data_IF_664232032640
#
_entry.id   IF_664232032640
#
_cell.length_a   1.000
_cell.length_b   1.000
_cell.length_c   1.000
_cell.angle_alpha   90.00
_cell.angle_beta   90.00
_cell.angle_gamma   90.00
#
_symmetry.space_group_name_H-M   'P 1'
#
loop_
_entity.id
_entity.type
_entity.pdbx_description
1 polymer ?
#
# COMPACT_ATOMS: atom_id res chain seq x y z
N UNK A 1 -22.84 -11.11 3.84
CA UNK A 1 -21.35 -11.13 2.90
C UNK A 1 -20.30 -10.53 4.35
N UNK A 2 -19.59 -11.62 4.82
CA UNK A 2 -18.61 -11.11 5.68
C UNK A 2 -17.30 -10.77 4.84
N UNK A 3 -17.30 -9.56 4.81
CA UNK A 3 -16.05 -9.14 4.66
C UNK A 3 -14.34 -9.12 5.47
N UNK A 4 -13.40 -9.63 4.90
CA UNK A 4 -12.21 -9.69 5.13
C UNK A 4 -11.31 -8.71 5.15
N UNK A 5 -11.36 -8.39 4.04
CA UNK A 5 -10.84 -7.20 3.48
C UNK A 5 -11.47 -6.30 2.47
N UNK A 6 -10.94 -5.11 2.82
CA UNK A 6 -11.52 -3.95 1.82
C UNK A 6 -10.07 -3.22 1.33
N UNK A 7 -10.04 -2.46 -0.12
CA UNK A 7 -9.24 -1.77 -0.86
C UNK A 7 -9.54 -0.67 -1.57
N UNK A 8 -9.27 0.68 -1.27
CA UNK A 8 -10.18 1.84 -1.57
C UNK A 8 -9.39 2.29 -2.55
N UNK A 9 -9.86 2.71 -3.73
CA UNK A 9 -9.37 3.48 -4.93
C UNK A 9 -10.74 4.92 -5.66
N UNK A 10 -9.99 6.00 -5.94
CA UNK A 10 -11.19 7.08 -6.52
C UNK A 10 -12.51 6.13 -6.73
N UNK A 11 -12.68 5.56 -7.43
CA UNK A 11 -13.99 5.18 -8.20
C UNK A 11 -14.62 3.99 -7.47
N UNK A 12 -14.00 3.15 -7.18
CA UNK A 12 -14.37 1.65 -6.10
C UNK A 12 -13.41 1.50 -4.97
N UNK A 13 -14.69 0.52 -4.05
CA UNK A 13 -14.19 -0.08 -3.21
C UNK A 13 -14.41 -1.66 -3.49
N UNK A 14 -13.15 -2.54 -3.19
CA UNK A 14 -13.45 -3.48 -3.62
C UNK A 14 -12.94 -4.36 -2.43
N UNK A 15 -14.11 -5.27 -2.22
CA UNK A 15 -14.13 -6.18 -0.90
C UNK A 15 -14.05 -7.59 -1.40
N UNK A 16 -13.21 -8.42 -0.48
CA UNK A 16 -12.98 -9.83 -0.44
C UNK A 16 -13.36 -10.08 0.97
N UNK A 17 -14.33 -11.90 0.41
CA UNK A 17 -14.97 -12.55 1.76
C UNK A 17 -14.35 -13.66 2.02
N UNK A 18 -14.81 -14.33 3.27
CA UNK A 18 -13.83 -15.29 4.04
C UNK A 18 -13.85 -16.96 2.90
N UNK A 19 -14.57 -16.54 2.01
CA UNK A 19 -14.18 -17.61 1.00
C UNK A 19 -13.66 -17.17 -0.19
N UNK A 20 -12.68 -15.89 -0.03
CA UNK A 20 -12.14 -15.51 -1.40
C UNK A 20 -12.84 -15.41 -2.60
N UNK A 21 -14.29 -14.93 -2.24
CA UNK A 21 -15.18 -14.08 -3.50
C UNK A 21 -14.19 -12.36 -3.65
N UNK A 22 -14.73 -11.78 -4.39
CA UNK A 22 -14.76 -10.66 -4.66
C UNK A 22 -16.02 -9.80 -5.03
N UNK A 23 -16.38 -9.04 -4.38
CA UNK A 23 -17.38 -7.73 -5.19
C UNK A 23 -16.76 -6.36 -5.03
N UNK A 24 -16.99 -5.73 -6.18
CA UNK A 24 -16.93 -4.19 -6.08
C UNK A 24 -17.99 -3.16 -6.13
N UNK A 25 -17.82 -2.07 -5.55
CA UNK A 25 -18.95 -0.90 -5.07
C UNK A 25 -18.69 0.26 -5.66
N UNK A 26 -19.01 0.57 -6.78
CA UNK A 26 -18.67 1.82 -7.90
C UNK A 26 -18.99 3.07 -7.04
N UNK A 27 -18.00 3.80 -7.02
CA UNK A 27 -18.27 5.44 -6.32
C UNK A 27 -17.95 6.46 -7.44
N UNK A 28 -18.72 7.54 -7.13
CA UNK A 28 -18.58 8.49 -8.33
C UNK A 28 -18.66 9.42 -7.44
N UNK A 29 -18.25 10.87 -8.03
CA UNK A 29 -18.15 12.15 -6.99
C UNK A 29 -20.09 12.40 -6.58
N UNK A 30 -20.96 12.16 -7.53
CA UNK A 30 -22.49 12.14 -7.01
C UNK A 30 -22.87 10.82 -6.34
N UNK A 31 -22.13 9.86 -5.85
CA UNK A 31 -22.44 9.03 -4.82
C UNK A 31 -21.25 7.90 -4.92
N UNK A 32 -20.60 9.29 -3.44
CA UNK A 32 -19.21 8.56 -2.64
C UNK A 32 -19.11 7.71 -2.00
N UNK A 33 -20.48 6.81 -1.41
CA UNK A 33 -20.34 5.78 -0.92
C UNK A 33 -20.68 4.50 -1.88
N UNK A 34 -21.03 5.13 -2.79
CA UNK A 34 -21.77 3.67 -3.74
C UNK A 34 -23.02 3.30 -3.43
N UNK A 35 -23.74 2.39 -3.98
CA UNK A 35 -25.62 1.93 -3.72
C UNK A 35 -25.23 0.29 -3.37
N UNK A 36 -24.46 -0.15 -4.34
CA UNK A 36 -24.41 -1.80 -4.15
C UNK A 36 -23.21 -2.56 -4.40
N UNK A 37 -23.12 -3.42 -3.81
CA UNK A 37 -21.66 -4.46 -4.23
C UNK A 37 -22.27 -5.54 -5.53
N UNK A 38 -21.52 -5.34 -6.40
CA UNK A 38 -21.27 -6.19 -7.30
C UNK A 38 -20.44 -7.40 -7.60
N UNK A 39 -20.37 -8.35 -7.04
CA UNK A 39 -20.11 -9.78 -7.26
C UNK A 39 -19.14 -9.58 -8.46
N UNK A 40 -17.66 -10.06 -8.50
CA UNK A 40 -17.45 -10.58 -9.75
C UNK A 40 -16.65 -11.65 -10.21
N UNK A 41 -16.98 -11.89 -10.93
CA UNK A 41 -17.07 -13.11 -11.95
C UNK A 41 -15.48 -13.67 -11.95
N UNK A 42 -14.87 -14.60 -11.02
CA UNK A 42 -13.55 -15.09 -11.06
C UNK A 42 -13.10 -16.40 -11.74
N UNK A 43 -14.46 -16.77 -12.68
CA UNK A 43 -14.02 -17.95 -13.35
C UNK A 43 -13.05 -18.37 -15.01
N UNK A 44 -12.31 -16.24 -14.54
CA UNK A 44 -11.13 -16.19 -15.73
C UNK A 44 -9.72 -16.67 -14.72
N UNK A 45 -9.97 -16.59 -13.45
CA UNK A 45 -8.79 -17.11 -12.77
C UNK A 45 -8.70 -19.10 -12.37
N UNK A 46 -7.19 -19.37 -12.88
CA UNK A 46 -7.07 -20.39 -12.26
C UNK A 46 -6.80 -20.82 -13.83
N UNK A 47 -6.02 -22.31 -14.03
CA UNK A 47 -6.28 -23.14 -15.27
C UNK A 47 -7.14 -23.73 -14.92
N UNK A 48 -7.55 -24.72 -15.71
CA UNK A 48 -8.37 -26.45 -15.73
C UNK A 48 -7.67 -27.06 -15.06
N UNK A 49 -7.07 -27.05 -14.74
CA UNK A 49 -5.45 -27.95 -14.07
C UNK A 49 -5.44 -27.99 -12.47
N UNK A 50 -5.81 -26.34 -12.38
CA UNK A 50 -5.20 -25.92 -11.08
C UNK A 50 -6.74 -25.91 -10.12
N UNK A 51 -7.47 -26.33 -10.63
CA UNK A 51 -9.17 -26.38 -9.54
C UNK A 51 -9.39 -25.18 -9.67
N UNK A 52 -10.47 -24.77 -8.55
CA UNK A 52 -10.94 -23.62 -8.46
C UNK A 52 -10.18 -22.54 -7.47
N UNK A 53 -10.17 -21.38 -8.15
CA UNK A 53 -9.16 -19.91 -7.48
C UNK A 53 -9.54 -19.45 -5.91
N UNK A 54 -9.16 -19.30 -4.86
CA UNK A 54 -9.47 -18.87 -3.43
C UNK A 54 -8.68 -17.49 -3.38
N UNK A 55 -8.87 -16.29 -3.28
CA UNK A 55 -8.11 -15.26 -3.25
C UNK A 55 -8.00 -15.01 -1.59
N UNK A 56 -6.95 -14.14 -1.39
CA UNK A 56 -6.68 -14.29 0.35
C UNK A 56 -6.12 -12.73 0.20
N UNK A 57 -6.15 -11.83 -0.49
CA UNK A 57 -5.53 -10.31 -0.47
C UNK A 57 -5.53 -9.75 -2.21
N UNK A 58 -6.39 -8.57 -2.03
CA UNK A 58 -6.89 -8.09 -3.21
C UNK A 58 -6.47 -6.30 -2.76
N UNK A 59 -5.73 -5.59 -3.70
CA UNK A 59 -5.24 -4.23 -3.17
C UNK A 59 -5.72 -3.32 -4.90
N UNK A 60 -6.24 -2.57 -4.51
CA UNK A 60 -6.28 -1.63 -5.72
C UNK A 60 -5.40 0.03 -5.64
N UNK A 61 -4.74 0.37 -7.03
CA UNK A 61 -4.38 1.45 -6.95
C UNK A 61 -5.04 2.62 -7.77
N UNK A 62 -4.78 3.13 -8.78
CA UNK A 62 -5.70 3.98 -9.86
C UNK A 62 -6.43 3.52 -10.88
N UNK A 63 -5.08 2.76 -11.28
CA UNK A 63 -6.01 2.15 -12.74
C UNK A 63 -5.64 1.00 -12.98
N UNK A 64 -5.11 0.15 -11.88
CA UNK A 64 -4.21 -0.88 -11.92
C UNK A 64 -5.12 -1.81 -10.14
N UNK A 65 -5.24 -3.50 -10.30
CA UNK A 65 -5.57 -4.14 -8.87
C UNK A 65 -4.53 -5.37 -9.00
N UNK A 66 -4.18 -5.75 -8.03
CA UNK A 66 -3.53 -6.53 -7.38
C UNK A 66 -4.17 -7.51 -6.89
N UNK A 67 -3.85 -9.09 -6.99
CA UNK A 67 -4.27 -9.80 -5.74
C UNK A 67 -3.51 -11.63 -6.02
N UNK A 68 -3.55 -12.02 -4.75
CA UNK A 68 -3.20 -13.18 -4.56
C UNK A 68 -3.92 -14.25 -3.80
N UNK A 69 -4.15 -15.41 -4.59
CA UNK A 69 -4.71 -16.85 -4.37
C UNK A 69 -3.98 -17.42 -3.12
N UNK A 70 -4.49 -18.27 -2.66
CA UNK A 70 -4.11 -19.49 -1.48
C UNK A 70 -3.15 -19.78 -1.50
N UNK A 71 -2.48 -19.89 -2.85
CA UNK A 71 -1.10 -20.74 -3.25
C UNK A 71 -0.28 -19.88 -3.68
N UNK A 72 -0.16 -18.58 -3.11
CA UNK A 72 1.08 -17.40 -3.37
C UNK A 72 1.20 -16.86 -4.53
N UNK A 73 -0.30 -17.21 -5.67
CA UNK A 73 -0.44 -17.20 -7.46
C UNK A 73 -0.85 -15.75 -6.97
N UNK A 74 -0.26 -14.48 -8.06
CA UNK A 74 0.02 -13.30 -8.11
C UNK A 74 -1.34 -12.95 -9.22
N UNK A 75 -1.86 -12.30 -9.54
CA UNK A 75 -2.90 -11.97 -10.69
C UNK A 75 -2.70 -10.24 -10.47
N UNK A 76 -2.83 -9.64 -11.85
CA UNK A 76 -2.75 -8.61 -12.06
C UNK A 76 -3.99 -8.21 -12.85
N UNK A 77 -5.16 -6.86 -12.59
CA UNK A 77 -5.75 -6.47 -13.99
C UNK A 77 -5.78 -4.97 -14.01
N UNK A 78 -6.21 -4.62 -15.15
CA UNK A 78 -6.42 -3.26 -15.34
C UNK A 78 -7.61 -2.85 -15.06
N UNK A 79 -7.96 -2.21 -14.98
CA UNK A 79 -9.76 -1.36 -14.10
C UNK A 79 -10.06 -2.00 -13.27
N UNK A 80 -10.61 -0.64 -12.60
CA UNK A 80 -11.15 -0.85 -11.30
C UNK A 80 -12.59 -0.94 -10.98
N UNK A 81 -13.14 -1.06 -12.16
CA UNK A 81 -14.61 -0.83 -12.26
C UNK A 81 -14.78 -2.46 -12.33
N UNK A 82 -16.33 -3.48 -12.15
CA UNK A 82 -16.78 -4.81 -12.59
C UNK A 82 -16.88 -4.92 -13.95
N UNK A 83 -17.61 -3.92 -14.70
CA UNK A 83 -17.50 -3.80 -15.97
C UNK A 83 -17.37 -3.10 -16.82
N UNK A 84 -16.54 -2.57 -17.83
CA UNK A 84 -16.48 -1.54 -18.47
C UNK A 84 -17.31 -1.33 -19.60
N UNK A 85 -18.73 -0.99 -19.71
CA UNK A 85 -19.63 -0.61 -20.78
C UNK A 85 -19.27 -0.48 -22.38
N UNK A 86 -18.01 0.38 -22.25
CA UNK A 86 -17.62 0.72 -23.52
C UNK A 86 -16.36 -0.40 -23.81
N UNK A 87 -15.72 -1.33 -23.24
CA UNK A 87 -14.77 -2.46 -23.66
C UNK A 87 -15.15 -3.52 -23.50
N UNK A 88 -14.11 -4.43 -23.81
CA UNK A 88 -14.16 -6.13 -23.45
C UNK A 88 -13.99 -6.09 -21.54
N UNK A 89 -14.63 -7.32 -20.98
CA UNK A 89 -14.46 -8.00 -19.70
C UNK A 89 -12.62 -7.65 -19.24
N UNK A 90 -12.44 -7.04 -18.13
CA UNK A 90 -11.07 -6.49 -17.78
C UNK A 90 -10.21 -8.10 -17.50
N UNK A 91 -9.47 -8.57 -18.30
CA UNK A 91 -8.99 -9.74 -18.12
C UNK A 91 -7.79 -9.81 -17.07
N UNK A 92 -7.77 -11.15 -16.23
CA UNK A 92 -6.66 -10.61 -15.24
C UNK A 92 -5.46 -11.70 -15.89
N UNK A 93 -4.50 -11.00 -15.68
CA UNK A 93 -3.01 -11.45 -15.91
C UNK A 93 -2.41 -12.35 -15.00
N UNK A 94 -1.88 -13.13 -15.37
CA UNK A 94 -0.68 -14.08 -14.25
C UNK A 94 0.17 -13.66 -13.95
N UNK A 95 0.95 -13.12 -12.79
CA UNK A 95 2.18 -12.69 -12.83
C UNK A 95 2.66 -13.57 -11.68
N UNK A 96 4.26 -14.10 -12.47
CA UNK A 96 5.17 -15.33 -11.63
C UNK A 96 5.62 -15.18 -10.15
N UNK A 97 5.38 -16.13 -9.83
CA UNK A 97 5.42 -15.17 -8.19
C UNK A 97 7.24 -15.18 -7.82
N UNK A 98 7.83 -14.70 -6.88
CA UNK A 98 8.70 -14.96 -6.69
C UNK A 98 9.17 -16.17 -6.00
N UNK A 99 10.22 -16.64 -6.44
CA UNK A 99 11.03 -17.66 -6.05
C UNK A 99 11.11 -18.09 -4.52
N UNK A 100 10.50 -19.19 -3.84
CA UNK A 100 10.67 -19.05 -2.35
C UNK A 100 10.60 -20.68 -1.96
N UNK A 101 11.38 -20.80 -0.92
CA UNK A 101 11.21 -22.23 -0.26
C UNK A 101 9.85 -22.95 -0.12
N UNK A 102 10.10 -24.37 -0.28
CA UNK A 102 8.99 -25.01 -0.38
C UNK A 102 7.76 -24.44 1.03
N UNK A 103 6.91 -24.61 0.92
CA UNK A 103 5.80 -24.05 1.96
C UNK A 103 5.89 -22.83 2.30
N UNK A 104 6.14 -21.76 1.59
CA UNK A 104 6.85 -20.77 1.74
C UNK A 104 6.04 -20.01 0.54
N UNK A 105 5.08 -18.71 0.63
CA UNK A 105 3.78 -18.22 -0.41
C UNK A 105 3.48 -17.41 0.35
N UNK A 106 3.05 -16.46 -1.00
CA UNK A 106 3.14 -14.82 -0.87
C UNK A 106 1.24 -15.35 -0.14
N UNK A 107 0.85 -14.16 0.83
CA UNK A 107 -0.51 -14.18 1.29
C UNK A 107 -1.22 -12.50 1.65
N UNK A 108 -0.16 -11.57 1.05
CA UNK A 108 -0.72 -10.68 1.21
C UNK A 108 0.04 -9.64 -0.47
N UNK A 109 -0.78 -8.77 -0.97
CA UNK A 109 -0.04 -7.62 -2.09
C UNK A 109 -0.47 -6.68 -1.29
N UNK A 110 -0.14 -5.29 -1.70
CA UNK A 110 -0.04 -4.02 -1.45
C UNK A 110 0.35 -3.42 -2.56
N UNK A 111 -0.19 -2.44 -3.58
CA UNK A 111 0.05 -1.55 -4.60
C UNK A 111 -0.49 -0.54 -4.23
N UNK A 112 0.46 0.94 -4.59
CA UNK A 112 0.53 2.22 -3.99
C UNK A 112 -0.78 2.70 -5.14
N UNK A 113 -1.39 3.98 -4.40
CA UNK A 113 -2.68 4.83 -4.80
C UNK A 113 -2.42 5.22 -6.21
N UNK A 114 -1.20 5.47 -6.60
CA UNK A 114 -0.58 5.58 -8.28
C UNK A 114 0.31 4.76 -8.59
N UNK A 115 0.09 3.21 -8.42
CA UNK A 115 0.30 2.56 -9.02
C UNK A 115 2.11 2.15 -9.35
N UNK A 116 2.59 3.28 -8.92
CA UNK A 116 3.99 2.78 -8.70
C UNK A 116 4.86 2.04 -7.73
N UNK A 117 4.31 1.52 -6.68
CA UNK A 117 5.12 0.79 -5.95
C UNK A 117 4.04 -0.55 -5.93
N UNK A 118 4.98 -1.53 -5.46
CA UNK A 118 4.06 -2.97 -5.61
C UNK A 118 4.63 -4.06 -4.48
N UNK A 119 4.09 -4.11 -3.48
CA UNK A 119 4.89 -4.76 -2.03
C UNK A 119 4.19 -5.72 -1.96
N UNK A 120 4.91 -7.13 -1.36
CA UNK A 120 4.02 -8.12 -1.05
C UNK A 120 4.69 -8.94 0.12
N UNK A 121 3.89 -9.40 1.26
CA UNK A 121 4.22 -10.33 2.46
C UNK A 121 4.13 -12.08 2.13
N UNK A 122 4.80 -12.52 2.46
CA UNK A 122 5.02 -14.36 2.55
C UNK A 122 4.17 -14.37 3.88
N UNK A 123 3.93 -15.72 4.32
CA UNK A 123 3.13 -16.62 4.89
C UNK A 123 4.52 -16.58 6.49
N UNK A 124 5.40 -16.14 6.66
CA UNK A 124 6.46 -16.16 7.16
C UNK A 124 6.91 -14.86 7.65
N UNK A 125 6.23 -13.75 6.99
CA UNK A 125 6.33 -12.44 7.10
C UNK A 125 7.25 -11.97 6.36
N UNK A 126 7.84 -12.29 5.64
CA UNK A 126 9.56 -11.67 5.11
C UNK A 126 8.59 -10.78 3.74
N UNK A 127 8.88 -9.68 3.60
CA UNK A 127 8.62 -8.72 2.82
C UNK A 127 9.37 -8.32 0.79
N UNK A 128 8.88 -8.69 0.48
CA UNK A 128 8.72 -8.55 -0.85
C UNK A 128 8.68 -7.09 -2.16
N UNK A 129 9.62 -6.83 -2.58
CA UNK A 129 8.56 -5.76 -3.28
C UNK A 129 9.18 -5.96 -4.74
N UNK A 130 7.93 -5.33 -5.58
CA UNK A 130 8.34 -5.88 -7.64
C UNK A 130 8.85 -4.72 -7.79
N UNK A 131 9.79 -4.94 -8.97
CA UNK A 131 10.79 -4.03 -8.83
C UNK A 131 10.03 -3.61 -10.98
N UNK A 132 10.99 -2.92 -11.62
CA UNK A 132 10.41 -2.61 -12.98
C UNK A 132 9.13 -2.28 -13.18
N UNK A 133 8.41 -1.58 -12.27
CA UNK A 133 7.08 -0.98 -12.84
C UNK A 133 7.07 0.56 -13.25
N UNK A 134 6.09 0.63 -14.15
CA UNK A 134 6.46 1.61 -15.19
C UNK A 134 5.15 1.90 -15.96
N UNK A 135 4.98 2.97 -16.44
CA UNK A 135 3.71 2.80 -17.28
C UNK A 135 3.98 2.31 -18.38
N UNK A 136 5.33 2.00 -18.97
CA UNK A 136 5.30 1.32 -19.93
C UNK A 136 4.84 -0.28 -19.86
N UNK A 137 5.68 -0.43 -18.48
CA UNK A 137 5.55 -2.00 -17.69
C UNK A 137 4.62 -1.77 -16.71
N UNK A 138 3.50 -1.39 -16.94
CA UNK A 138 2.55 -1.56 -15.26
C UNK A 138 2.53 -3.18 -14.47
N UNK A 139 3.03 -4.36 -14.89
CA UNK A 139 3.41 -5.76 -14.44
C UNK A 139 4.59 -5.83 -13.54
N UNK A 140 5.79 -4.70 -14.52
CA UNK A 140 7.11 -4.73 -13.74
C UNK A 140 7.92 -6.51 -14.19
N UNK A 141 8.76 -6.30 -13.66
CA UNK A 141 10.03 -7.15 -14.07
C UNK A 141 9.93 -8.53 -13.33
N UNK A 142 10.73 -7.98 -12.04
CA UNK A 142 10.81 -8.94 -11.01
C UNK A 142 10.64 -8.55 -9.72
N UNK A 143 11.03 -9.51 -8.66
CA UNK A 143 10.64 -9.55 -7.19
C UNK A 143 12.29 -9.49 -6.37
N UNK A 144 11.92 -8.56 -5.72
CA UNK A 144 13.27 -8.53 -4.65
C UNK A 144 12.74 -9.01 -3.24
N UNK A 145 13.70 -9.27 -2.20
CA UNK A 145 13.78 -9.61 -0.75
C UNK A 145 14.06 -8.23 -0.39
N UNK A 146 13.15 -7.64 0.50
CA UNK A 146 13.27 -6.61 1.70
C UNK A 146 13.88 -7.36 2.96
N UNK A 147 15.40 -7.59 3.06
CA UNK A 147 15.32 -7.52 4.58
C UNK A 147 14.98 -6.78 5.83
N UNK A 148 15.06 -7.61 7.05
CA UNK A 148 15.15 -7.16 8.03
C UNK A 148 14.30 -6.86 8.89
N UNK A 149 12.82 -7.30 9.00
CA UNK A 149 12.07 -7.48 9.68
C UNK A 149 10.88 -8.70 9.23
N UNK A 150 9.94 -9.00 10.58
CA UNK A 150 9.01 -9.88 10.22
C UNK A 150 7.90 -9.37 10.43
N UNK A 151 7.03 -9.08 9.35
CA UNK A 151 5.49 -7.90 9.07
C UNK A 151 4.45 -9.05 9.16
N UNK A 152 3.23 -8.45 9.87
CA UNK A 152 1.72 -8.67 9.94
C UNK A 152 1.29 -7.83 9.57
N UNK A 153 1.55 -6.67 8.67
CA UNK A 153 1.02 -6.03 8.45
C UNK A 153 1.60 -5.00 7.12
N UNK A 154 1.33 -4.78 6.34
CA UNK A 154 1.55 -3.83 4.82
C UNK A 154 1.02 -2.50 4.45
N UNK A 155 1.13 -1.18 4.75
CA UNK A 155 0.22 -0.35 4.08
C UNK A 155 1.52 0.61 2.91
N UNK A 156 0.84 1.09 2.47
CA UNK A 156 1.70 1.91 1.12
C UNK A 156 1.03 3.30 0.75
N UNK A 157 1.13 4.21 1.04
CA UNK A 157 0.85 5.60 0.25
C UNK A 157 1.58 5.88 -0.72
N UNK A 158 1.05 7.34 -1.36
CA UNK A 158 1.89 7.44 -2.88
C UNK A 158 3.48 7.48 -2.74
N UNK A 159 4.30 7.11 -1.94
CA UNK A 159 5.73 7.32 -1.72
C UNK A 159 6.49 6.43 -0.36
N UNK A 160 5.76 6.22 0.26
CA UNK A 160 5.78 5.92 1.55
C UNK A 160 5.52 4.22 2.04
N UNK A 161 6.12 3.56 2.87
CA UNK A 161 5.78 1.63 2.96
C UNK A 161 5.76 2.02 4.42
N UNK A 162 4.57 1.36 4.90
CA UNK A 162 4.89 1.42 6.57
C UNK A 162 4.75 -0.12 6.88
N UNK A 163 5.09 -0.48 8.05
CA UNK A 163 5.13 -1.81 8.45
C UNK A 163 4.12 -1.87 9.99
N UNK A 164 3.87 -3.01 10.15
CA UNK A 164 3.70 -3.35 11.72
C UNK A 164 4.30 -4.90 11.43
N UNK A 165 5.24 -4.81 12.69
CA UNK A 165 5.60 -6.07 12.81
C UNK A 165 4.66 -7.51 13.72
N UNK A 166 4.99 -8.22 13.58
CA UNK A 166 4.78 -9.42 14.40
C UNK A 166 4.87 -9.23 15.80
N UNK A 167 5.98 -8.64 16.41
CA UNK A 167 5.62 -8.02 17.65
C UNK A 167 4.51 -7.09 17.85
N UNK A 168 4.04 -6.05 17.22
CA UNK A 168 3.15 -5.05 17.49
C UNK A 168 4.10 -4.09 17.02
N UNK A 169 5.55 -3.85 16.89
CA UNK A 169 6.51 -2.38 16.62
C UNK A 169 5.98 -2.09 15.13
N UNK A 170 6.11 -1.04 15.05
CA UNK A 170 6.02 -0.01 13.65
C UNK A 170 7.11 0.69 12.93
N UNK A 171 7.27 0.33 11.85
CA UNK A 171 8.60 1.00 11.03
C UNK A 171 8.31 1.27 9.96
N UNK A 172 8.70 2.13 9.42
CA UNK A 172 8.99 3.08 7.93
C UNK A 172 10.38 2.47 7.10
N UNK A 173 10.34 2.64 6.10
CA UNK A 173 11.15 1.85 4.66
C UNK A 173 11.31 3.71 4.17
N UNK A 174 12.53 3.77 4.51
CA UNK A 174 13.24 4.78 3.98
C UNK A 174 14.31 4.71 2.62
N UNK A 175 14.56 5.51 1.68
CA UNK A 175 15.01 5.22 0.40
C UNK A 175 14.13 5.09 -0.71
N UNK A 176 12.73 4.54 -0.76
CA UNK A 176 12.00 4.41 -1.29
C UNK A 176 11.53 5.52 -2.86
N UNK A 177 12.06 5.01 -3.52
CA UNK A 177 11.55 5.94 -5.08
C UNK A 177 11.39 4.97 -6.16
N UNK A 178 10.81 5.82 -7.19
CA UNK A 178 10.94 4.79 -8.60
C UNK A 178 11.84 3.87 -8.69
N UNK A 179 12.76 4.51 -8.54
CA UNK A 179 14.76 4.03 -9.35
C UNK A 179 15.08 2.89 -7.86
N UNK A 180 14.38 3.26 -6.58
CA UNK A 180 15.10 2.26 -5.39
C UNK A 180 13.24 2.10 -4.90
N UNK A 181 12.81 1.20 -5.47
CA UNK A 181 11.85 0.79 -4.99
C UNK A 181 11.64 -0.29 -3.70
N UNK A 182 12.99 -0.73 -3.67
CA UNK A 182 13.55 -2.14 -2.33
C UNK A 182 13.58 -0.82 -0.96
N UNK A 183 14.14 0.14 -1.56
CA UNK A 183 14.35 1.55 -0.48
C UNK A 183 15.64 1.25 0.22
N UNK A 184 16.48 2.04 1.31
CA UNK A 184 17.46 1.54 1.76
C UNK A 184 17.41 0.84 3.43
N UNK A 185 16.75 1.15 3.71
CA UNK A 185 16.53 0.85 5.36
C UNK A 185 15.14 0.57 6.64
N UNK A 186 14.83 0.17 7.18
CA UNK A 186 14.00 0.10 8.18
C UNK A 186 13.47 1.28 9.24
N UNK A 187 13.38 2.10 9.42
CA UNK A 187 13.56 2.73 10.64
C UNK A 187 12.51 2.59 11.74
N UNK A 188 12.18 2.49 13.12
CA UNK A 188 11.59 2.09 13.83
C UNK A 188 10.73 3.58 14.38
N UNK A 189 9.21 3.05 14.48
CA UNK A 189 8.54 4.41 14.81
C UNK A 189 8.20 4.15 16.09
N UNK A 190 8.41 4.97 17.26
CA UNK A 190 7.76 4.78 18.66
C UNK A 190 6.17 4.33 18.32
N UNK A 191 5.94 3.63 19.69
CA UNK A 191 4.41 2.96 19.38
C UNK A 191 4.27 1.21 19.29
N UNK A 192 3.16 1.08 19.37
CA UNK A 192 2.19 0.08 18.52
C UNK A 192 1.16 0.33 18.43
N UNK A 193 1.02 -0.89 17.80
CA UNK A 193 -0.99 -0.69 17.26
C UNK A 193 -1.15 -2.08 16.56
N UNK A 194 -2.43 -1.90 16.77
CA UNK A 194 -3.34 -3.34 16.31
C UNK A 194 -3.53 -3.28 14.96
N UNK A 195 -3.58 -1.88 14.16
CA UNK A 195 -3.86 -2.16 13.07
C UNK A 195 -3.44 -0.72 12.79
N UNK A 196 -3.12 -0.77 11.00
CA UNK A 196 -2.20 0.78 10.56
C UNK A 196 -3.07 1.05 9.11
N UNK A 197 -2.43 1.95 8.90
CA UNK A 197 -3.89 2.47 7.63
C UNK A 197 -2.81 4.16 7.22
N UNK A 198 -2.74 4.22 5.74
CA UNK A 198 -1.77 5.60 5.66
C UNK A 198 -2.76 5.94 4.27
N UNK A 199 -2.66 7.10 4.41
CA UNK A 199 -3.59 8.16 3.57
C UNK A 199 -2.29 7.95 1.88
N UNK A 200 -3.17 8.26 0.67
CA UNK A 200 -2.35 8.97 -0.46
C UNK A 200 -1.34 9.97 -0.29
N UNK A 201 -1.29 11.05 0.66
CA UNK A 201 -1.09 12.24 1.07
C UNK A 201 0.54 11.72 2.15
N UNK A 202 0.65 10.46 2.80
CA UNK A 202 1.46 10.15 3.74
C UNK A 202 0.67 10.54 4.90
N UNK A 203 -0.57 10.39 5.29
CA UNK A 203 -0.98 10.64 6.77
C UNK A 203 -1.15 9.53 7.30
N UNK A 204 -0.17 8.63 8.26
CA UNK A 204 -0.44 7.84 8.73
C UNK A 204 -1.28 7.40 10.15
N UNK A 205 -2.30 6.78 9.96
CA UNK A 205 -3.20 6.27 11.52
C UNK A 205 -3.50 4.95 11.89
N UNK A 206 -3.24 4.96 12.97
CA UNK A 206 -3.48 3.59 13.83
C UNK A 206 -4.55 3.33 15.01
N UNK A 207 -5.00 2.15 14.88
CA UNK A 207 -5.88 1.83 16.04
C UNK A 207 -4.65 1.61 16.98
N UNK A 208 -5.01 1.86 18.19
CA UNK A 208 -3.99 1.32 19.52
C UNK A 208 -4.68 0.03 19.94
N UNK A 209 -3.58 -0.04 20.76
CA UNK A 209 -4.05 -1.57 22.01
C UNK A 209 -5.01 -1.14 22.75
N UNK A 210 -5.67 0.01 22.80
CA UNK A 210 -6.96 0.04 23.75
C UNK A 210 -8.35 0.19 22.80
N UNK A 211 -7.81 0.31 21.35
CA UNK A 211 -9.42 0.10 20.37
C UNK A 211 -9.25 1.26 19.59
N UNK A 212 -8.39 2.35 20.27
CA UNK A 212 -8.34 4.24 20.22
C UNK A 212 -7.55 4.44 18.59
N UNK A 213 -8.69 5.22 17.81
CA UNK A 213 -8.11 5.45 16.27
C UNK A 213 -7.01 6.83 16.75
N UNK A 214 -5.87 6.83 16.39
CA UNK A 214 -4.59 7.77 16.63
C UNK A 214 -3.99 8.34 14.94
N UNK A 215 -3.93 9.52 14.73
CA UNK A 215 -2.99 10.10 13.86
C UNK A 215 -1.93 9.94 14.04
N UNK A 216 -0.49 10.00 13.24
CA UNK A 216 0.59 10.23 13.55
C UNK A 216 1.05 11.85 12.82
N UNK A 217 1.00 12.75 13.69
CA UNK A 217 1.56 14.04 13.27
C UNK A 217 2.96 13.90 13.28
N UNK A 218 4.06 14.23 11.97
CA UNK A 218 5.08 14.52 11.97
C UNK A 218 5.51 16.04 11.63
N UNK A 219 5.61 17.31 12.41
CA UNK A 219 6.05 18.38 11.67
C UNK A 219 7.15 17.85 10.69
N UNK A 220 7.47 18.40 9.85
CA UNK A 220 8.51 18.41 9.06
C UNK A 220 9.17 19.87 9.27
N UNK A 221 10.53 20.30 9.98
CA UNK A 221 11.13 21.17 11.05
C UNK A 221 10.91 22.12 9.33
N UNK A 222 10.82 23.11 9.69
CA UNK A 222 11.02 23.86 8.16
C UNK A 222 12.63 23.63 7.58
N UNK A 223 12.55 23.66 6.45
CA UNK A 223 13.60 23.78 6.18
C UNK A 223 14.23 25.31 6.24
N UNK A 224 15.00 25.97 6.91
CA UNK A 224 15.56 27.77 6.96
C UNK A 224 16.08 27.67 5.66
N UNK A 225 14.84 28.63 4.84
CA UNK A 225 15.84 29.22 3.65
C UNK A 225 17.27 29.41 3.63
N UNK A 226 18.35 28.94 3.25
CA UNK A 226 19.74 29.06 3.24
C UNK A 226 19.83 30.44 2.58
N UNK A 227 19.93 31.58 3.66
CA UNK A 227 19.83 32.96 3.69
C UNK A 227 21.43 33.47 2.38
N UNK A 228 21.08 33.81 1.11
CA UNK A 228 22.09 34.20 0.43
C UNK A 228 22.72 35.20 1.08
N UNK A 229 24.39 34.71 1.33
CA UNK A 229 24.99 35.68 2.12
C UNK A 229 24.66 37.17 1.85
N UNK A 230 24.70 38.00 2.88
CA UNK A 230 24.51 39.18 2.36
C UNK A 230 25.79 39.66 2.35
N UNK A 231 25.79 40.49 1.05
CA UNK A 231 26.68 41.79 0.61
C UNK A 231 26.71 42.87 1.75
N UNK A 232 27.67 43.09 3.09
CA UNK A 232 28.21 44.49 3.33
C UNK A 232 26.94 44.98 3.92
N UNK A 233 28.00 44.82 5.47
CA UNK A 233 27.77 45.92 6.53
C UNK A 233 26.90 47.36 6.80
N UNK A 234 26.12 46.93 7.91
CA UNK A 234 26.87 47.98 9.15
C UNK A 234 25.71 47.65 10.45
N UNK A 235 26.53 47.78 11.52
CA UNK A 235 26.32 47.85 12.91
C UNK A 235 24.99 48.21 13.85
N UNK A 236 25.05 48.56 14.85
CA UNK A 236 24.22 48.60 16.07
C UNK A 236 22.66 48.37 16.51
N UNK A 237 22.69 47.85 17.49
CA UNK A 237 21.17 47.51 18.28
C UNK A 237 21.35 46.56 19.40
N UNK A 238 21.09 46.99 20.56
CA UNK A 238 20.42 45.85 21.21
C UNK A 238 19.59 45.27 21.49
N UNK A 239 19.47 44.50 21.60
CA UNK A 239 18.06 44.10 23.47
C UNK A 239 17.00 42.84 22.97
N UNK A 240 16.81 42.26 23.99
CA UNK A 240 15.80 41.32 24.81
C UNK A 240 14.47 40.93 23.75
N UNK A 241 14.62 39.46 24.00
CA UNK A 241 13.16 39.06 24.44
C UNK A 241 12.13 38.30 23.49
N UNK A 242 12.11 37.18 24.43
CA UNK A 242 10.68 35.81 24.57
C UNK A 242 10.18 35.59 23.30
N UNK A 243 9.69 34.05 23.19
CA UNK A 243 8.62 33.34 23.40
C UNK A 243 8.76 32.17 23.07
N UNK A 244 8.98 31.57 23.62
CA UNK A 244 8.49 30.00 23.43
C UNK A 244 7.42 29.60 23.67
N UNK A 245 6.49 29.32 22.83
CA UNK A 245 5.32 28.75 23.26
C UNK A 245 5.15 27.43 23.04
N UNK A 246 4.45 26.38 24.06
CA UNK A 246 4.38 25.21 23.78
C UNK A 246 3.22 24.74 24.00
N UNK A 247 2.79 23.61 22.58
CA UNK A 247 1.64 22.88 22.52
C UNK A 247 1.94 21.73 22.90
#
# INVERSE_FOLDING_TARGET
MELTHLSACRDALWGLDTHGRVSIRTLSPSCPFGLHWTPLDLNQLGTYLKGSVRLVSVSCGSQNVWAVDSRGTVYFRVGTQPLNPSMMLPAWINIEPPVQPIGVQLVRVQTSPNDRLLWALDNRGSVLVRTGLSEEMPVGTAWELVPGLTVSQLVLSSRTVWVRCANGDLARRYGVSDRNPAGDYWKKIPGQATGLTVTPEDELWAVTLIGGLSRRLTKLLPQTPCRPAPSGSSLSGDDVDDEWELI
#
